data_IF_084008380673
#
_entry.id   IF_084008380673
#
_cell.length_a   1.000
_cell.length_b   1.000
_cell.length_c   1.000
_cell.angle_alpha   90.00
_cell.angle_beta   90.00
_cell.angle_gamma   90.00
#
_symmetry.space_group_name_H-M   'P 1'
#
loop_
_entity.id
_entity.type
_entity.pdbx_description
1 polymer ?
#
# COMPACT_ATOMS: atom_id res chain seq x y z
N UNK A 1 13.18 -15.13 23.64
CA UNK A 1 12.29 -15.82 23.02
C UNK A 1 10.55 -15.54 23.00
N UNK A 2 10.35 -14.49 21.67
CA UNK A 2 8.68 -14.44 21.56
C UNK A 2 8.11 -15.14 21.07
N UNK A 3 6.50 -16.20 21.77
CA UNK A 3 6.05 -17.02 21.21
C UNK A 3 5.39 -16.71 19.68
N UNK A 4 6.12 -17.63 18.68
CA UNK A 4 5.52 -17.37 17.21
C UNK A 4 4.05 -17.42 17.60
N UNK A 5 3.27 -16.31 16.69
CA UNK A 5 2.00 -16.34 16.81
C UNK A 5 1.55 -16.66 15.43
N UNK A 6 0.99 -18.32 15.16
CA UNK A 6 0.29 -18.65 14.10
C UNK A 6 -0.71 -17.59 13.25
N UNK A 7 -1.08 -17.04 14.22
CA UNK A 7 -2.55 -16.46 13.27
C UNK A 7 -2.19 -15.23 12.57
N UNK A 8 -1.02 -14.63 13.13
CA UNK A 8 -0.21 -13.59 12.25
C UNK A 8 0.54 -13.74 11.17
N UNK A 9 1.08 -15.10 11.56
CA UNK A 9 1.94 -15.80 10.14
C UNK A 9 0.84 -15.83 8.94
N UNK A 10 -0.28 -16.79 9.39
CA UNK A 10 -1.46 -17.10 8.43
C UNK A 10 -2.26 -15.63 8.11
N UNK A 11 -2.26 -14.52 8.75
CA UNK A 11 -2.92 -13.37 7.99
C UNK A 11 -1.58 -12.34 7.37
N UNK A 12 -0.31 -13.18 7.58
CA UNK A 12 0.66 -12.54 6.44
C UNK A 12 0.79 -13.17 5.27
N UNK A 13 1.04 -14.70 5.22
CA UNK A 13 0.82 -15.02 4.45
C UNK A 13 -0.51 -15.03 3.01
N UNK A 14 -2.06 -14.88 4.13
CA UNK A 14 -2.86 -14.85 3.49
C UNK A 14 -3.04 -13.12 2.65
N UNK A 15 -2.32 -11.62 3.05
CA UNK A 15 -2.29 -11.28 2.81
C UNK A 15 -1.34 -10.78 1.32
N UNK A 16 -0.25 -11.48 1.67
CA UNK A 16 0.77 -11.40 0.42
C UNK A 16 -0.11 -12.60 -0.75
N UNK A 17 -0.42 -13.27 -0.51
CA UNK A 17 -1.16 -14.64 -1.46
C UNK A 17 -2.14 -13.86 -2.07
N UNK A 18 -3.19 -13.14 -1.23
CA UNK A 18 -4.10 -12.11 -1.86
C UNK A 18 -3.34 -11.29 -2.49
N UNK A 19 -2.26 -10.35 -2.13
CA UNK A 19 -1.79 -9.33 -3.28
C UNK A 19 -1.39 -9.80 -4.56
N UNK A 20 -0.48 -10.82 -4.29
CA UNK A 20 0.10 -11.55 -5.52
C UNK A 20 -1.37 -11.76 -6.47
N UNK A 21 -1.99 -12.92 -5.93
CA UNK A 21 -3.23 -12.69 -6.71
C UNK A 21 -4.25 -12.01 -7.82
N UNK A 22 -4.40 -11.13 -6.58
CA UNK A 22 -5.59 -9.67 -6.72
C UNK A 22 -4.29 -8.97 -8.00
N UNK A 23 -3.38 -8.67 -7.94
CA UNK A 23 -2.71 -8.13 -9.20
C UNK A 23 -2.15 -8.80 -10.18
N UNK A 24 -2.60 -10.48 -9.97
CA UNK A 24 -1.74 -10.95 -11.13
C UNK A 24 -3.45 -11.12 -11.95
N UNK A 25 -4.07 -11.34 -11.45
CA UNK A 25 -5.74 -11.62 -12.18
C UNK A 25 -5.64 -10.15 -12.68
N UNK A 26 -5.87 -8.77 -12.22
CA UNK A 26 -6.34 -7.93 -12.52
C UNK A 26 -5.19 -6.97 -13.55
N UNK A 27 -4.44 -7.60 -14.00
CA UNK A 27 -2.40 -7.32 -14.40
C UNK A 27 -3.70 -6.20 -15.48
N UNK A 28 -4.54 -6.33 -16.50
CA UNK A 28 -4.60 -5.70 -17.37
C UNK A 28 -5.60 -4.64 -17.00
N UNK A 29 -6.18 -4.08 -16.08
CA UNK A 29 -7.30 -3.11 -15.21
C UNK A 29 -5.89 -2.32 -14.89
N UNK A 30 -5.85 -0.84 -15.44
CA UNK A 30 -4.44 -0.48 -15.42
C UNK A 30 -4.84 0.62 -13.49
N UNK A 31 -3.94 0.18 -12.59
CA UNK A 31 -4.00 1.43 -11.37
C UNK A 31 -4.92 0.18 -10.45
N UNK A 32 -5.86 -0.82 -10.52
CA UNK A 32 -6.62 -1.53 -10.03
C UNK A 32 -5.62 -3.25 -9.25
N UNK A 33 -4.87 -2.05 -8.50
CA UNK A 33 -4.75 -3.13 -7.26
C UNK A 33 -4.56 -2.78 -5.63
N UNK A 34 -4.94 -3.64 -5.07
CA UNK A 34 -5.22 -3.57 -3.30
C UNK A 34 -4.59 -3.02 -2.71
N UNK A 35 -3.14 -2.76 -3.31
CA UNK A 35 -1.67 -2.50 -2.24
C UNK A 35 -1.83 -1.80 -1.26
N UNK A 36 -1.99 -0.73 -1.99
CA UNK A 36 -2.11 0.30 -0.54
C UNK A 36 -3.01 -0.13 0.31
N UNK A 37 -4.03 -0.59 0.16
CA UNK A 37 -5.14 -1.04 0.97
C UNK A 37 -4.58 -2.11 2.26
N UNK A 38 -3.93 -2.73 1.19
CA UNK A 38 -3.36 -4.48 2.03
C UNK A 38 -2.38 -3.25 3.06
N UNK A 39 -1.23 -2.91 2.64
CA UNK A 39 -0.12 -1.62 3.32
C UNK A 39 -0.51 -0.98 4.47
N UNK A 40 -2.04 -0.31 4.32
CA UNK A 40 -2.43 -0.05 5.61
C UNK A 40 -3.10 -0.55 6.99
N UNK A 41 -3.99 -2.04 6.09
CA UNK A 41 -4.13 -2.94 6.80
C UNK A 41 -2.60 -3.63 7.32
N UNK A 42 -1.76 -4.12 6.96
CA UNK A 42 -0.62 -4.73 7.47
C UNK A 42 -0.04 -3.55 8.76
N UNK A 43 0.12 -2.40 8.32
CA UNK A 43 0.14 -1.49 9.47
C UNK A 43 -0.41 -1.44 10.93
N UNK A 44 -1.71 -1.69 10.21
CA UNK A 44 -2.70 -1.56 11.79
C UNK A 44 -2.69 -3.04 12.69
N UNK A 45 -2.51 -4.35 11.66
CA UNK A 45 -2.25 -5.49 12.29
C UNK A 45 -0.46 -5.70 13.24
N UNK A 46 0.15 -5.49 12.34
CA UNK A 46 1.27 -6.10 12.51
C UNK A 46 2.53 -5.50 13.53
N UNK A 47 2.46 -5.77 14.72
CA UNK A 47 3.37 -4.81 15.71
C UNK A 47 4.87 -4.38 15.35
N UNK A 48 5.53 -5.05 14.64
CA UNK A 48 6.75 -4.96 13.73
C UNK A 48 6.28 -4.06 12.83
N UNK A 49 7.17 -3.17 12.80
CA UNK A 49 7.06 -2.08 11.25
C UNK A 49 7.10 -2.58 10.50
N UNK A 50 8.75 -3.28 10.29
CA UNK A 50 9.80 -4.24 9.27
C UNK A 50 8.40 -5.07 9.04
N UNK A 51 7.47 -5.98 9.29
CA UNK A 51 6.76 -6.82 9.23
C UNK A 51 5.84 -6.56 8.11
N UNK A 52 4.93 -5.26 8.67
CA UNK A 52 4.51 -4.36 7.53
C UNK A 52 4.78 -4.08 6.50
N UNK A 53 6.08 -3.45 7.01
CA UNK A 53 6.40 -3.08 5.55
C UNK A 53 7.22 -4.15 4.35
N UNK A 54 7.26 -5.44 4.94
CA UNK A 54 7.56 -6.81 3.90
C UNK A 54 5.81 -6.67 3.12
N UNK A 55 4.76 -6.88 3.37
CA UNK A 55 3.61 -7.12 3.12
C UNK A 55 3.48 -6.80 1.49
N UNK A 56 3.33 -4.85 1.53
CA UNK A 56 3.40 -4.42 -0.17
C UNK A 56 4.54 -4.67 -0.79
N UNK A 57 6.28 -4.88 -0.43
CA UNK A 57 7.27 -5.35 -0.92
C UNK A 57 6.92 -6.68 -1.64
N UNK A 58 6.56 -7.64 -0.66
CA UNK A 58 6.89 -8.62 -1.25
C UNK A 58 5.94 -8.81 -2.48
N UNK A 59 4.32 -8.39 -1.91
CA UNK A 59 3.22 -8.32 -3.46
C UNK A 59 3.31 -7.82 -4.35
N UNK A 60 4.35 -6.53 -4.31
CA UNK A 60 4.93 -6.08 -5.61
C UNK A 60 6.31 -6.79 -6.70
N UNK A 61 7.01 -6.86 -5.49
CA UNK A 61 8.19 -8.06 -5.85
C UNK A 61 7.70 -9.33 -6.72
N UNK A 62 6.91 -9.91 -6.27
CA UNK A 62 6.70 -11.75 -6.02
C UNK A 62 5.58 -11.26 -7.53
N UNK A 63 4.98 -10.53 -7.71
CA UNK A 63 4.42 -9.91 -8.99
C UNK A 63 5.02 -9.95 -10.05
N UNK A 64 5.68 -8.89 -9.96
CA UNK A 64 6.98 -8.39 -11.00
C UNK A 64 7.45 -9.42 -11.69
N UNK A 65 8.06 -9.98 -10.89
CA UNK A 65 8.92 -11.41 -11.89
C UNK A 65 8.25 -12.09 -12.64
N UNK A 66 6.49 -12.24 -12.35
CA UNK A 66 6.27 -12.55 -13.38
C UNK A 66 5.39 -11.99 -14.38
N UNK A 67 4.95 -10.49 -14.26
CA UNK A 67 4.28 -9.84 -15.12
C UNK A 67 5.49 -9.02 -16.10
N UNK A 68 6.60 -9.09 -15.33
CA UNK A 68 7.95 -8.20 -16.00
C UNK A 68 7.88 -6.90 -15.42
N UNK A 69 8.89 -6.63 -15.17
CA UNK A 69 9.40 -4.73 -14.94
C UNK A 69 9.49 -3.88 -15.73
N UNK A 70 9.59 -2.68 -15.68
CA UNK A 70 9.23 -1.66 -16.23
C UNK A 70 10.34 -0.90 -15.69
N UNK A 71 10.72 0.91 -16.74
CA UNK A 71 11.90 1.39 -15.84
C UNK A 71 12.27 1.43 -14.43
N UNK A 72 13.08 1.15 -13.61
CA UNK A 72 14.06 0.74 -12.14
C UNK A 72 13.47 1.58 -11.46
N UNK A 73 13.56 2.91 -12.17
CA UNK A 73 13.45 4.26 -10.90
C UNK A 73 12.17 4.71 -10.82
N UNK A 74 10.95 3.92 -11.81
CA UNK A 74 9.74 4.32 -11.92
C UNK A 74 8.72 3.23 -10.68
N UNK A 75 9.79 2.30 -10.71
CA UNK A 75 9.20 0.64 -10.18
C UNK A 75 9.79 1.34 -8.56
N UNK A 76 10.80 1.87 -8.57
CA UNK A 76 11.22 2.09 -7.09
C UNK A 76 10.58 2.79 -6.70
N UNK A 77 10.23 3.94 -6.99
CA UNK A 77 9.03 5.21 -6.72
C UNK A 77 7.83 4.39 -6.33
N UNK A 78 6.96 3.51 -7.39
CA UNK A 78 6.11 2.51 -6.81
C UNK A 78 5.83 1.83 -5.61
N UNK A 79 7.37 1.05 -5.13
CA UNK A 79 7.32 0.35 -4.41
C UNK A 79 7.38 1.19 -3.25
N UNK A 80 8.04 2.16 -3.13
CA UNK A 80 8.40 3.40 -2.22
C UNK A 80 7.15 3.86 -1.80
N UNK A 81 5.97 4.45 -2.71
CA UNK A 81 5.00 4.96 -2.66
C UNK A 81 3.96 4.28 -1.72
N UNK A 82 4.15 2.72 -2.47
CA UNK A 82 3.13 1.37 -2.17
C UNK A 82 3.59 1.26 -0.28
N UNK A 83 4.74 1.64 -0.12
CA UNK A 83 5.02 1.47 1.58
C UNK A 83 4.58 2.83 2.34
N UNK A 84 4.72 3.66 2.17
CA UNK A 84 3.75 4.71 3.04
C UNK A 84 2.43 4.57 3.62
N UNK A 85 1.70 3.84 2.89
CA UNK A 85 0.30 3.73 3.69
C UNK A 85 1.08 2.64 5.09
N UNK A 86 1.52 2.50 5.36
CA UNK A 86 2.13 1.62 6.37
C UNK A 86 2.33 2.98 7.75
N UNK A 87 2.97 4.30 7.20
CA UNK A 87 3.37 5.29 8.15
C UNK A 87 2.22 5.44 8.99
N UNK A 88 0.86 5.14 8.30
CA UNK A 88 -0.27 5.98 9.33
C UNK A 88 -0.98 5.15 10.48
N UNK A 89 -0.23 3.46 10.35
CA UNK A 89 -0.55 2.88 11.85
C UNK A 89 -0.58 3.86 12.71
N UNK A 90 -0.04 4.70 13.27
CA UNK A 90 -0.07 5.18 14.39
C UNK A 90 -1.50 6.46 14.72
N UNK A 91 -1.41 6.94 13.64
CA UNK A 91 -3.22 7.21 13.13
C UNK A 91 -3.80 6.60 13.19
N UNK A 92 -4.24 5.20 12.51
CA UNK A 92 -5.17 4.34 12.63
C UNK A 92 -5.06 2.98 13.91
N UNK A 93 -4.32 3.13 14.59
CA UNK A 93 -4.59 2.83 15.82
C UNK A 93 -4.94 3.84 17.28
N UNK A 94 -4.69 4.67 17.02
CA UNK A 94 -5.05 5.73 17.96
C UNK A 94 -6.83 5.68 17.35
N UNK A 95 -7.31 5.89 16.23
CA UNK A 95 -8.77 6.33 15.92
C UNK A 95 -9.36 4.97 15.88
N UNK A 96 -8.68 4.43 15.83
CA UNK A 96 -9.78 2.33 15.26
C UNK A 96 -8.88 1.92 16.43
N UNK A 97 -9.68 1.71 17.79
CA UNK A 97 -9.23 0.40 18.81
C UNK A 97 -10.20 -0.78 18.85
N UNK A 98 -10.22 -1.88 18.11
CA UNK A 98 -10.81 -2.54 18.65
C UNK A 98 -11.34 -3.73 20.09
N UNK A 99 -10.31 -3.07 20.63
CA UNK A 99 -10.05 -3.29 21.87
C UNK A 99 -11.27 -2.90 22.77
N UNK A 100 -11.57 -2.16 22.52
CA UNK A 100 -12.95 -1.39 23.53
C UNK A 100 -14.50 -1.67 23.24
N UNK A 101 -15.20 -2.34 24.28
CA UNK A 101 -16.34 -2.72 23.87
C UNK A 101 -17.51 -1.23 23.45
N UNK A 102 -16.86 -0.21 23.80
CA UNK A 102 -17.23 1.18 23.53
C UNK A 102 -16.42 1.34 22.06
N UNK A 103 -17.25 1.14 20.81
CA UNK A 103 -16.56 1.64 19.41
C UNK A 103 -15.99 2.98 19.73
N UNK A 104 -14.97 3.25 19.58
CA UNK A 104 -15.10 5.03 19.05
C UNK A 104 -15.84 5.36 17.89
N UNK A 105 -16.91 6.28 18.57
CA UNK A 105 -18.31 6.39 17.68
C UNK A 105 -18.10 6.04 16.31
N UNK A 106 -18.74 4.94 15.74
CA UNK A 106 -17.88 4.26 14.31
C UNK A 106 -17.49 4.75 13.14
N UNK A 107 -18.32 6.32 13.38
CA UNK A 107 -17.82 7.52 12.25
C UNK A 107 -16.89 7.86 12.61
N UNK A 108 -15.93 8.31 13.91
CA UNK A 108 -14.65 8.68 14.09
C UNK A 108 -13.23 7.66 13.46
N UNK A 109 -14.36 6.28 13.44
CA UNK A 109 -13.20 4.64 13.21
C UNK A 109 -13.04 4.75 11.87
N UNK A 110 -13.98 4.87 11.09
CA UNK A 110 -14.41 5.43 9.65
C UNK A 110 -13.87 6.45 9.29
N UNK A 111 -14.07 7.50 9.52
CA UNK A 111 -13.61 9.04 8.95
C UNK A 111 -11.89 8.89 9.65
N UNK A 112 -11.07 8.10 9.89
CA UNK A 112 -9.38 8.20 10.30
C UNK A 112 -8.94 7.44 9.30
N UNK A 113 -9.85 5.57 9.10
CA UNK A 113 -9.62 4.97 7.55
C UNK A 113 -10.24 5.59 5.99
N UNK A 114 -10.96 6.86 6.27
CA UNK A 114 -11.35 7.01 4.76
C UNK A 114 -10.27 8.17 4.89
N UNK A 115 -9.74 8.58 5.96
CA UNK A 115 -8.73 10.08 5.65
C UNK A 115 -7.38 9.26 5.38
N UNK A 116 -6.77 8.36 5.94
CA UNK A 116 -5.80 7.64 5.72
C UNK A 116 -5.67 7.00 4.45
N UNK A 117 -6.40 6.23 3.91
CA UNK A 117 -7.21 5.56 2.44
C UNK A 117 -6.67 6.47 1.52
N UNK A 118 -7.43 7.69 1.33
CA UNK A 118 -7.57 9.30 0.73
C UNK A 118 -5.67 9.53 0.53
N UNK A 119 -5.75 10.13 1.36
CA UNK A 119 -4.07 10.54 1.26
C UNK A 119 -3.24 9.78 1.09
N UNK A 120 -3.67 8.55 1.48
CA UNK A 120 -2.25 7.44 0.84
C UNK A 120 -2.54 7.39 -0.64
N UNK A 121 -3.87 7.50 -1.36
CA UNK A 121 -4.13 7.28 -2.60
C UNK A 121 -3.38 8.71 -3.55
N UNK A 122 -3.82 10.26 -2.43
CA UNK A 122 -3.15 11.44 -3.28
C UNK A 122 -1.62 10.77 -3.19
N UNK A 123 -1.27 10.73 -2.46
CA UNK A 123 0.13 10.55 -2.48
C UNK A 123 0.57 9.71 -2.85
N UNK A 124 0.08 8.99 -3.56
CA UNK A 124 0.70 7.45 -4.39
C UNK A 124 0.56 7.98 -5.73
N UNK A 125 -0.72 9.22 -5.83
CA UNK A 125 -1.20 9.54 -7.58
C UNK A 125 0.08 10.56 -7.40
N UNK A 126 0.37 11.43 -6.60
CA UNK A 126 1.29 12.36 -6.97
C UNK A 126 2.34 11.88 -7.46
N UNK A 127 3.21 10.98 -6.51
CA UNK A 127 4.79 10.47 -6.56
C UNK A 127 5.05 9.46 -7.90
N UNK A 128 3.58 8.50 -8.31
CA UNK A 128 3.83 8.09 -9.15
C UNK A 128 3.56 8.50 -10.77
N UNK A 129 2.83 9.54 -10.93
CA UNK A 129 2.48 10.61 -12.01
C UNK A 129 3.50 11.30 -11.91
N UNK A 130 4.57 12.13 -11.04
CA UNK A 130 5.49 12.92 -11.37
C UNK A 130 6.72 12.15 -11.78
N UNK A 131 6.57 10.85 -11.02
CA UNK A 131 7.72 9.76 -11.26
C UNK A 131 8.16 9.42 -12.61
N UNK A 132 6.80 9.36 -13.33
CA UNK A 132 6.74 8.84 -14.77
C UNK A 132 7.10 9.78 -15.45
N UNK A 133 6.44 10.88 -15.00
CA UNK A 133 6.55 12.39 -16.07
C UNK A 133 8.32 12.81 -16.00
N UNK A 134 9.14 12.64 -14.94
CA UNK A 134 10.36 12.93 -14.69
C UNK A 134 11.20 11.43 -15.23
N UNK A 135 10.93 10.52 -15.38
CA UNK A 135 11.87 9.66 -15.70
C UNK A 135 11.32 8.70 -16.91
N UNK A 136 10.05 8.62 -17.23
CA UNK A 136 9.78 8.37 -18.55
C UNK A 136 9.75 9.41 -19.58
N UNK A 137 9.94 8.96 -21.06
CA UNK A 137 9.94 9.79 -22.05
C UNK A 137 8.46 10.05 -23.04
N UNK A 138 7.31 9.37 -21.86
CA UNK A 138 6.29 9.47 -22.41
C UNK A 138 5.31 10.79 -22.52
N UNK A 139 5.82 11.73 -21.99
CA UNK A 139 5.02 13.13 -21.70
C UNK A 139 6.49 14.16 -22.21
N UNK A 140 6.26 15.24 -22.85
CA UNK A 140 7.02 16.56 -22.48
C UNK A 140 7.22 16.90 -21.36
N UNK A 141 8.84 16.84 -20.65
CA UNK A 141 9.59 17.74 -19.29
C UNK A 141 8.87 19.08 -18.79
N UNK A 142 7.72 19.41 -19.47
CA UNK A 142 7.39 21.15 -19.52
C UNK A 142 5.55 20.81 -18.36
N UNK A 143 5.27 22.18 -18.29
CA UNK A 143 3.82 22.05 -17.41
C UNK A 143 2.73 21.62 -18.16
N UNK A 144 3.04 21.57 -19.66
CA UNK A 144 2.26 21.14 -20.06
C UNK A 144 1.73 19.31 -20.05
N UNK A 145 2.85 18.61 -20.29
CA UNK A 145 3.21 17.05 -19.93
C UNK A 145 3.19 16.58 -18.74
N UNK A 146 2.70 17.59 -17.69
CA UNK A 146 2.60 17.53 -16.08
C UNK A 146 1.43 17.10 -15.66
N UNK A 147 0.45 18.29 -16.56
CA UNK A 147 -1.24 18.15 -16.62
C UNK A 147 -1.82 17.28 -17.62
N UNK A 148 -1.17 16.62 -18.48
CA UNK A 148 -1.89 15.28 -19.12
C UNK A 148 -1.58 13.96 -18.11
#
# INVERSE_FOLDING_TARGET
>A
MQRLNWNRIALFVALVAVGVLTRLCFRDLPNFAPVAAMALFAGYFFASRAVALCVPLLVMTISDTVIGGYDTRVMALVYGSLMLPVAWRSILRRWFRLDNERLAPTALAAGGLLACGLASSVMFFLITNFGVWTFSEMYSHDAVGLAR
#
